data_IF_345188317249
#
_entry.id   IF_345188317249
#
_cell.length_a   1.000
_cell.length_b   1.000
_cell.length_c   1.000
_cell.angle_alpha   90.00
_cell.angle_beta   90.00
_cell.angle_gamma   90.00
#
_symmetry.space_group_name_H-M   'P 1'
#
loop_
_entity.id
_entity.type
_entity.pdbx_description
1 polymer ?
#
# COMPACT_ATOMS: atom_id res chain seq x y z
N UNK A 1 2.85 14.28 15.72
CA UNK A 1 2.79 13.16 14.28
C UNK A 1 2.63 11.51 14.76
N UNK A 2 1.86 11.12 14.74
CA UNK A 2 1.47 9.45 15.06
C UNK A 2 1.11 8.33 14.61
N UNK A 3 1.36 8.86 13.03
CA UNK A 3 1.07 8.06 11.77
C UNK A 3 2.26 8.60 10.98
N UNK A 4 2.42 7.29 9.92
CA UNK A 4 3.14 7.35 8.81
C UNK A 4 2.80 7.06 7.52
N UNK A 5 2.72 7.58 6.69
CA UNK A 5 1.91 7.20 5.33
C UNK A 5 3.18 7.32 4.11
N UNK A 6 2.75 6.51 3.44
CA UNK A 6 4.09 5.62 2.23
C UNK A 6 3.12 5.72 1.22
N UNK A 7 3.40 5.97 0.16
CA UNK A 7 2.76 6.25 -0.79
C UNK A 7 3.79 5.29 -2.28
N UNK A 8 3.26 4.65 -2.98
CA UNK A 8 3.69 3.66 -4.28
C UNK A 8 2.82 4.03 -5.43
N UNK A 9 3.90 4.33 -6.32
CA UNK A 9 3.35 4.83 -7.35
C UNK A 9 3.91 4.59 -8.67
N UNK A 10 2.77 4.30 -9.35
CA UNK A 10 3.27 3.41 -10.79
C UNK A 10 2.26 4.39 -12.03
N UNK A 11 2.87 3.91 -13.47
CA UNK A 11 2.09 4.96 -14.34
C UNK A 11 0.28 5.33 -13.97
N UNK A 12 0.02 3.80 -14.28
CA UNK A 12 -1.42 3.78 -14.21
C UNK A 12 -2.14 3.25 -12.56
N UNK A 13 -1.86 3.16 -12.05
CA UNK A 13 -1.40 3.20 -10.39
C UNK A 13 -2.58 2.21 -10.14
N UNK A 14 -2.84 1.24 -11.33
CA UNK A 14 -3.46 -0.16 -10.79
C UNK A 14 -2.92 -1.77 -10.78
N UNK A 15 -1.64 -1.77 -11.48
CA UNK A 15 -0.52 -3.11 -11.50
C UNK A 15 0.54 -2.90 -10.13
N UNK A 16 1.56 -2.75 -10.92
CA UNK A 16 2.58 -2.45 -10.37
C UNK A 16 2.44 -1.90 -9.10
N UNK A 17 2.15 -0.65 -8.63
CA UNK A 17 1.78 0.01 -7.20
C UNK A 17 0.81 -0.97 -6.77
N UNK A 18 -0.29 -1.23 -7.08
CA UNK A 18 -1.08 -2.60 -6.41
C UNK A 18 -0.05 -3.81 -5.40
N UNK A 19 0.54 -4.34 -6.32
CA UNK A 19 0.84 -5.73 -5.99
C UNK A 19 1.81 -5.05 -4.96
N UNK A 20 2.97 -3.75 -5.13
CA UNK A 20 3.94 -3.43 -4.30
C UNK A 20 3.37 -3.30 -2.72
N UNK A 21 2.76 -2.68 -2.80
CA UNK A 21 1.25 -1.94 -1.51
C UNK A 21 1.02 -3.18 -0.93
N UNK A 22 0.09 -3.94 -1.54
CA UNK A 22 -0.19 -5.31 -0.74
C UNK A 22 1.24 -6.39 -0.88
N UNK A 23 2.02 -6.89 -0.73
CA UNK A 23 3.34 -7.13 -0.31
C UNK A 23 3.86 -6.85 0.72
N UNK A 24 3.84 -5.10 0.89
CA UNK A 24 4.69 -4.51 2.03
C UNK A 24 3.49 -4.61 3.33
N UNK A 25 1.99 -4.43 3.01
CA UNK A 25 1.31 -4.69 4.12
C UNK A 25 1.26 -6.07 4.47
N UNK A 26 1.18 -6.58 3.71
CA UNK A 26 1.29 -7.79 4.45
C UNK A 26 2.85 -8.42 5.12
N UNK A 27 3.99 -8.22 4.51
CA UNK A 27 4.99 -7.76 4.97
C UNK A 27 5.29 -7.22 6.97
N UNK A 28 4.50 -5.98 6.93
CA UNK A 28 4.23 -5.37 7.64
C UNK A 28 3.48 -5.79 8.79
N UNK A 29 2.27 -6.80 8.26
CA UNK A 29 1.09 -7.24 9.41
C UNK A 29 2.06 -8.18 9.74
N UNK A 30 2.79 -9.21 9.49
CA UNK A 30 3.33 -10.23 9.61
C UNK A 30 4.36 -9.79 11.15
N UNK A 31 4.91 -8.51 11.06
CA UNK A 31 5.41 -8.03 11.85
C UNK A 31 4.84 -7.28 13.34
N UNK A 32 3.62 -7.16 13.44
CA UNK A 32 2.85 -6.76 14.15
C UNK A 32 2.36 -5.61 14.14
N UNK A 33 2.67 -5.35 12.63
CA UNK A 33 2.15 -3.69 12.99
C UNK A 33 1.21 -3.13 12.13
N UNK A 34 0.48 -2.27 12.83
CA UNK A 34 -0.98 -1.69 12.47
C UNK A 34 -1.17 -1.34 11.23
N UNK A 35 -1.06 -1.67 9.84
CA UNK A 35 -1.21 -1.17 8.62
C UNK A 35 -2.08 -0.76 7.94
N UNK A 36 -2.96 -0.31 7.19
CA UNK A 36 -3.75 -0.14 6.37
C UNK A 36 -3.36 0.43 5.34
N UNK A 37 -4.24 -0.29 4.26
CA UNK A 37 -3.75 0.07 2.48
C UNK A 37 -4.71 0.86 2.05
N UNK A 38 -4.84 1.45 0.67
CA UNK A 38 -5.64 2.03 -0.10
C UNK A 38 -5.06 2.67 -1.50
N UNK A 39 -5.94 2.01 -2.29
CA UNK A 39 -5.62 1.69 -3.76
C UNK A 39 -6.46 2.71 -4.33
N UNK A 40 -5.79 4.03 -4.48
CA UNK A 40 -6.21 5.13 -5.09
C UNK A 40 -6.72 5.34 -6.45
N UNK A 41 -6.75 4.41 -7.49
CA UNK A 41 -6.84 4.13 -8.62
C UNK A 41 -7.43 2.99 -9.53
N UNK A 42 -7.48 1.47 -8.44
CA UNK A 42 -8.71 0.83 -8.49
C UNK A 42 -9.86 1.27 -8.57
N UNK A 43 -10.65 0.65 -9.55
CA UNK A 43 -12.14 1.10 -9.32
C UNK A 43 -12.76 2.46 -9.65
N UNK A 44 -11.31 3.29 -10.20
CA UNK A 44 -11.72 4.68 -10.49
C UNK A 44 -12.04 4.40 -12.23
#
# INVERSE_FOLDING_TARGET
KTHLTVAIGCTGGTHRSVAIAEEAVKYLKEKGYNVVVRHRDVGR
#
